data_IF_284880895546
#
_entry.id   IF_284880895546
#
_cell.length_a   1.000
_cell.length_b   1.000
_cell.length_c   1.000
_cell.angle_alpha   90.00
_cell.angle_beta   90.00
_cell.angle_gamma   90.00
#
_symmetry.space_group_name_H-M   'P 1'
#
loop_
_entity.id
_entity.type
_entity.pdbx_description
1 polymer ?
#
# COMPACT_ATOMS: atom_id res chain seq x y z
N UNK A 1 -3.00 4.88 36.55
CA UNK A 1 -3.81 6.21 35.20
C UNK A 1 -2.44 6.36 34.90
N UNK A 2 -2.39 5.69 33.34
CA UNK A 2 -1.57 5.95 32.98
C UNK A 2 -0.94 7.55 32.20
N UNK A 3 -0.30 8.21 32.24
CA UNK A 3 0.24 9.30 32.15
C UNK A 3 -0.04 9.47 30.68
N UNK A 4 -0.67 10.25 29.69
CA UNK A 4 -1.11 10.11 28.40
C UNK A 4 0.37 10.63 27.88
N UNK A 5 1.46 10.20 27.58
CA UNK A 5 2.27 10.65 26.98
C UNK A 5 1.73 11.00 25.56
N UNK A 6 2.35 12.17 25.08
CA UNK A 6 1.92 12.89 23.78
C UNK A 6 2.27 12.23 22.68
N UNK A 7 1.68 11.58 21.50
CA UNK A 7 2.45 10.86 20.43
C UNK A 7 3.23 11.40 19.95
N UNK A 8 3.80 10.67 19.59
CA UNK A 8 5.64 10.72 19.00
C UNK A 8 5.23 10.62 17.67
N UNK A 9 5.26 11.19 16.31
CA UNK A 9 5.07 10.79 15.40
C UNK A 9 6.80 11.02 14.66
N UNK A 10 6.85 10.44 13.35
CA UNK A 10 7.82 9.98 13.13
C UNK A 10 8.07 9.25 12.25
N UNK A 11 9.53 8.65 11.40
CA UNK A 11 9.80 7.85 10.20
C UNK A 11 10.70 6.79 11.38
N UNK A 12 10.28 5.39 10.61
CA UNK A 12 11.08 4.10 10.57
C UNK A 12 12.43 4.42 9.30
N UNK A 13 13.19 4.68 9.49
CA UNK A 13 14.39 4.47 8.41
C UNK A 13 15.19 3.52 8.28
N UNK A 14 15.37 2.81 7.26
CA UNK A 14 15.80 1.24 7.21
C UNK A 14 16.85 1.38 5.83
N UNK A 15 17.84 1.48 5.87
CA UNK A 15 18.48 1.59 4.82
C UNK A 15 19.03 -0.17 4.71
N UNK A 16 19.37 -0.41 3.42
CA UNK A 16 19.62 -2.10 2.90
C UNK A 16 20.64 -2.41 2.00
N UNK A 17 21.63 -2.91 1.96
CA UNK A 17 22.45 -3.67 1.03
C UNK A 17 22.40 -5.29 0.77
N UNK A 18 21.50 -5.62 -0.34
CA UNK A 18 21.96 -6.85 -0.96
C UNK A 18 23.43 -7.46 -0.91
N UNK A 19 23.05 -8.58 -0.61
CA UNK A 19 24.50 -9.80 -0.98
C UNK A 19 24.51 -10.07 -2.64
N UNK A 20 25.03 -10.46 -3.63
CA UNK A 20 24.87 -11.44 -4.58
C UNK A 20 24.54 -12.27 -4.72
N UNK A 21 23.22 -13.02 -3.94
CA UNK A 21 23.12 -14.46 -3.53
C UNK A 21 21.80 -14.46 -3.49
N UNK A 22 21.00 -13.01 -3.30
CA UNK A 22 19.66 -12.60 -3.22
C UNK A 22 18.82 -11.80 -4.74
N UNK A 23 17.74 -12.53 -5.25
CA UNK A 23 17.73 -11.63 -6.19
C UNK A 23 16.71 -10.28 -5.99
N UNK A 24 16.68 -9.26 -6.80
CA UNK A 24 15.46 -8.72 -6.31
C UNK A 24 13.89 -9.22 -6.44
N UNK A 25 13.35 -10.22 -7.40
CA UNK A 25 12.46 -10.80 -6.97
C UNK A 25 12.38 -11.64 -5.94
N UNK A 26 13.23 -12.07 -5.24
CA UNK A 26 12.94 -12.85 -3.98
C UNK A 26 13.20 -11.44 -2.43
N UNK A 27 13.72 -10.48 -2.84
CA UNK A 27 13.27 -9.58 -1.89
C UNK A 27 12.37 -8.88 -2.10
N UNK A 28 11.79 -8.67 -2.97
CA UNK A 28 10.46 -8.13 -3.86
C UNK A 28 8.58 -9.03 -2.48
N UNK A 29 9.57 -10.20 -3.02
CA UNK A 29 8.15 -11.29 -2.05
C UNK A 29 8.19 -11.18 -0.65
N UNK A 30 9.71 -11.32 -0.38
CA UNK A 30 9.92 -11.80 0.84
C UNK A 30 9.28 -9.93 1.86
N UNK A 31 9.34 -8.72 0.99
CA UNK A 31 9.32 -7.26 2.00
C UNK A 31 7.79 -6.93 1.61
N UNK A 32 7.25 -7.06 0.48
CA UNK A 32 6.20 -7.03 0.08
C UNK A 32 4.45 -7.90 0.51
N UNK A 33 5.08 -8.79 0.24
CA UNK A 33 4.15 -9.85 0.87
C UNK A 33 4.24 -10.12 2.44
N UNK A 34 5.51 -10.60 2.61
CA UNK A 34 5.49 -11.41 3.88
C UNK A 34 5.54 -10.08 4.84
N UNK A 35 7.20 -9.73 5.12
CA UNK A 35 7.67 -8.81 6.23
C UNK A 35 6.66 -7.69 6.56
N UNK A 36 6.72 -6.76 5.67
CA UNK A 36 5.95 -5.50 5.79
C UNK A 36 4.44 -5.50 5.98
N UNK A 37 3.59 -6.67 5.32
CA UNK A 37 1.93 -6.20 5.90
C UNK A 37 2.02 -6.54 6.98
N UNK A 38 2.51 -7.70 7.61
CA UNK A 38 2.70 -7.82 8.99
C UNK A 38 2.57 -6.09 9.86
N UNK A 39 3.84 -5.77 9.42
CA UNK A 39 3.61 -4.33 10.34
C UNK A 39 3.00 -3.55 10.16
N UNK A 40 2.14 -3.24 8.63
CA UNK A 40 1.49 -2.50 8.31
C UNK A 40 -0.30 -2.55 8.90
N UNK A 41 -0.44 -3.70 9.55
CA UNK A 41 -1.55 -3.91 10.27
C UNK A 41 -1.32 -3.16 11.78
N UNK A 42 -0.71 -2.86 12.33
CA UNK A 42 -0.45 -1.94 13.43
C UNK A 42 -0.69 -0.41 13.52
N UNK A 43 -1.38 -0.20 14.17
CA UNK A 43 -2.41 1.22 13.94
C UNK A 43 -1.30 2.59 13.87
N UNK A 44 -0.26 2.07 14.61
CA UNK A 44 0.84 3.45 14.19
C UNK A 44 1.60 3.53 13.26
N UNK A 45 1.55 2.64 12.50
CA UNK A 45 2.19 2.66 10.79
C UNK A 45 0.70 3.28 9.61
N UNK A 46 1.71 4.12 9.41
CA UNK A 46 -0.07 4.87 8.24
C UNK A 46 0.72 4.55 6.60
N UNK A 47 1.87 4.45 6.35
CA UNK A 47 2.55 4.12 5.02
C UNK A 47 3.60 3.47 5.00
N UNK A 48 4.25 2.88 4.04
CA UNK A 48 6.12 2.46 4.07
C UNK A 48 6.39 2.75 2.22
N UNK A 49 7.49 3.11 1.85
CA UNK A 49 7.94 3.55 0.53
C UNK A 49 9.52 2.88 0.50
N UNK A 50 9.46 1.75 -0.26
CA UNK A 50 11.06 1.28 -0.78
C UNK A 50 11.46 1.91 -1.74
N UNK A 51 12.32 2.24 -2.03
CA UNK A 51 13.30 3.33 -2.67
C UNK A 51 14.39 2.28 -3.11
N UNK A 52 15.26 2.62 -4.43
CA UNK A 52 16.42 2.20 -4.65
C UNK A 52 17.16 3.84 -5.14
N UNK A 53 18.94 3.51 -4.77
CA UNK A 53 19.58 4.68 -5.21
C UNK A 53 19.52 5.19 -6.29
N UNK A 54 20.27 6.12 -6.35
CA UNK A 54 20.08 6.85 -8.16
C UNK A 54 21.82 6.33 -8.14
N UNK A 55 22.14 6.25 -8.84
CA UNK A 55 24.32 5.94 -8.58
C UNK A 55 24.86 7.07 -9.56
N UNK A 56 24.07 8.36 -9.50
CA UNK A 56 24.35 9.39 -10.16
C UNK A 56 24.98 10.61 -9.52
N UNK A 57 25.52 10.72 -8.91
CA UNK A 57 26.45 11.73 -7.62
C UNK A 57 27.83 11.26 -7.91
N UNK A 58 28.89 12.16 -8.55
CA UNK A 58 30.34 12.17 -8.51
C UNK A 58 30.50 12.26 -6.87
N UNK A 59 31.56 11.46 -6.83
CA UNK A 59 32.81 11.87 -5.69
C UNK A 59 32.76 12.52 -4.19
N UNK A 60 31.36 13.01 -3.84
CA UNK A 60 30.53 13.75 -2.76
C UNK A 60 29.92 13.27 -1.40
N UNK A 61 29.64 12.12 -1.91
CA UNK A 61 28.52 11.69 -0.74
C UNK A 61 29.74 10.70 0.28
N UNK A 62 29.38 10.78 1.20
CA UNK A 62 30.38 10.14 2.54
C UNK A 62 29.34 9.21 2.79
N UNK A 63 28.03 9.01 2.31
CA UNK A 63 27.01 7.65 2.85
C UNK A 63 27.91 6.07 1.78
N UNK A 64 27.72 5.25 2.63
CA UNK A 64 28.10 4.13 2.44
C UNK A 64 27.62 3.46 1.01
N UNK A 65 28.66 3.70 0.49
CA UNK A 65 27.92 2.95 -1.26
C UNK A 65 26.91 1.62 -0.86
N UNK A 66 27.62 0.75 -0.30
CA UNK A 66 27.08 -0.18 0.00
C UNK A 66 25.41 -0.43 0.19
N UNK A 67 24.63 0.30 0.93
CA UNK A 67 23.23 0.77 0.78
C UNK A 67 22.14 1.04 -0.18
N UNK A 68 21.66 0.21 -1.12
CA UNK A 68 21.74 0.34 -2.60
C UNK A 68 20.10 0.93 -2.61
N UNK A 69 19.44 0.45 -1.27
CA UNK A 69 18.19 0.68 -0.80
C UNK A 69 17.60 1.46 0.19
N UNK A 70 16.54 1.83 0.04
CA UNK A 70 16.14 2.39 1.63
C UNK A 70 14.69 1.64 1.51
N UNK A 71 14.24 1.40 2.89
CA UNK A 71 12.58 1.69 3.40
C UNK A 71 12.71 2.61 4.14
N UNK A 72 11.24 3.38 4.15
CA UNK A 72 10.56 4.38 4.98
C UNK A 72 9.32 3.80 5.03
N UNK A 73 9.40 4.59 6.75
CA UNK A 73 7.64 4.16 7.07
C UNK A 73 7.47 5.11 8.23
N UNK A 74 6.00 5.92 7.51
CA UNK A 74 5.42 7.17 8.53
C UNK A 74 4.53 6.50 9.63
N UNK A 75 4.85 7.32 10.76
CA UNK A 75 4.01 6.83 12.11
C UNK A 75 3.36 7.73 12.66
N UNK A 76 2.55 7.60 12.74
CA UNK A 76 1.62 8.60 13.54
C UNK A 76 2.02 8.72 15.45
N UNK A 77 2.34 7.34 15.75
CA UNK A 77 2.94 7.56 17.41
C UNK A 77 4.47 6.16 17.09
N UNK A 78 5.38 6.45 17.81
CA UNK A 78 6.35 5.98 17.98
C UNK A 78 6.54 5.12 19.19
N UNK A 79 5.96 5.23 20.10
CA UNK A 79 6.05 4.99 21.04
C UNK A 79 5.97 3.25 21.29
N UNK A 80 4.49 2.87 20.11
CA UNK A 80 3.95 1.48 20.28
C UNK A 80 5.34 0.47 19.53
N UNK A 81 6.33 0.58 19.16
CA UNK A 81 7.62 0.57 18.73
C UNK A 81 8.96 -0.21 19.55
N UNK A 82 8.72 0.44 20.78
CA UNK A 82 9.12 -0.37 22.13
C UNK A 82 8.47 -1.32 23.56
N UNK A 83 7.43 -1.49 22.28
CA UNK A 83 6.70 -2.86 23.14
C UNK A 83 7.02 -3.86 22.36
N UNK A 84 6.17 -5.22 23.20
CA UNK A 84 6.41 -6.05 23.37
C UNK A 84 5.46 -6.58 22.10
N UNK A 85 4.64 -5.63 21.73
CA UNK A 85 3.52 -6.47 20.49
C UNK A 85 4.90 -5.92 18.94
N UNK A 86 5.31 -5.17 19.18
CA UNK A 86 6.26 -4.83 18.05
C UNK A 86 7.40 -5.69 18.09
N UNK A 87 8.20 -5.51 19.20
CA UNK A 87 9.48 -6.14 19.29
C UNK A 87 9.47 -7.83 18.69
N UNK A 88 7.80 -8.34 19.27
CA UNK A 88 8.30 -9.54 18.83
C UNK A 88 7.98 -10.25 17.74
N UNK A 89 7.74 -8.92 17.01
CA UNK A 89 7.87 -9.26 15.16
C UNK A 89 9.38 -9.29 14.67
N UNK A 90 10.46 -9.00 15.31
CA UNK A 90 11.69 -9.10 15.20
C UNK A 90 12.14 -9.99 15.53
N UNK A 91 11.52 -11.11 16.62
CA UNK A 91 12.05 -12.22 17.33
C UNK A 91 12.51 -12.94 16.40
N UNK A 92 13.59 -13.76 16.56
CA UNK A 92 13.77 -14.83 15.83
C UNK A 92 12.89 -16.40 15.49
N UNK A 93 12.20 -16.06 16.57
CA UNK A 93 10.86 -17.02 16.56
C UNK A 93 9.57 -16.96 16.40
N UNK A 94 9.82 -15.23 15.62
CA UNK A 94 8.45 -15.56 15.30
C UNK A 94 8.77 -15.27 13.84
N UNK A 95 9.69 -15.37 13.61
CA UNK A 95 10.20 -14.94 12.25
C UNK A 95 10.21 -16.37 11.14
N UNK A 96 8.99 -16.55 9.99
CA UNK A 96 9.35 -17.83 8.91
C UNK A 96 10.68 -18.25 8.61
N UNK A 97 10.93 -19.48 8.01
CA UNK A 97 12.08 -19.86 7.28
C UNK A 97 12.41 -18.57 6.31
N UNK A 98 11.28 -18.25 5.21
CA UNK A 98 11.30 -17.43 4.17
C UNK A 98 12.37 -16.09 4.83
N UNK A 99 11.93 -15.35 5.85
CA UNK A 99 12.41 -14.10 6.16
C UNK A 99 13.66 -14.48 6.91
N UNK A 100 14.01 -15.65 7.86
CA UNK A 100 15.62 -16.47 8.39
C UNK A 100 16.20 -16.22 7.00
N UNK A 101 15.96 -16.91 6.26
CA UNK A 101 16.58 -16.67 5.02
C UNK A 101 17.27 -15.84 4.56
N UNK A 102 16.52 -14.95 4.05
CA UNK A 102 16.22 -13.35 3.59
C UNK A 102 17.66 -12.24 4.55
N UNK A 103 16.85 -12.56 5.39
CA UNK A 103 17.77 -11.65 6.75
C UNK A 103 19.47 -12.15 6.69
N UNK A 104 19.53 -13.37 6.09
CA UNK A 104 21.18 -13.53 5.97
C UNK A 104 21.64 -13.57 4.89
N UNK A 105 21.48 -12.86 3.79
CA UNK A 105 21.57 -12.13 2.47
C UNK A 105 21.60 -10.88 2.29
N UNK A 106 21.11 -10.21 3.78
CA UNK A 106 21.24 -8.51 3.66
C UNK A 106 21.85 -7.92 4.69
N UNK A 107 22.28 -7.20 4.82
CA UNK A 107 22.35 -5.84 5.91
C UNK A 107 21.77 -4.75 5.87
N UNK A 108 21.17 -4.80 7.24
CA UNK A 108 20.02 -3.71 6.58
C UNK A 108 20.16 -3.21 8.99
N UNK A 109 19.97 -1.75 8.73
CA UNK A 109 19.74 -1.16 10.25
C UNK A 109 18.59 -0.55 10.06
N UNK A 110 17.93 -0.21 11.67
CA UNK A 110 17.32 0.32 11.55
C UNK A 110 17.23 1.46 12.51
N UNK A 111 16.68 2.87 12.01
CA UNK A 111 16.54 4.10 13.17
C UNK A 111 15.72 5.02 13.12
N UNK A 112 15.35 5.65 14.08
CA UNK A 112 14.01 6.14 14.41
C UNK A 112 14.09 7.55 14.40
N UNK A 113 13.40 8.43 13.77
CA UNK A 113 13.30 9.74 13.85
C UNK A 113 12.36 10.46 14.32
N UNK A 114 11.98 11.30 15.47
CA UNK A 114 10.96 12.17 14.90
C UNK A 114 10.55 13.19 14.33
N UNK A 115 9.50 13.19 14.16
CA UNK A 115 8.60 14.63 12.92
C UNK A 115 9.13 15.65 13.44
N UNK A 116 9.57 16.57 13.08
CA UNK A 116 10.26 17.76 13.62
C UNK A 116 8.91 19.06 12.94
N UNK A 117 9.33 18.85 11.51
CA UNK A 117 8.30 20.10 10.46
C UNK A 117 8.10 19.12 9.55
N UNK A 118 6.89 19.86 9.09
CA UNK A 118 6.40 19.34 7.31
C UNK A 118 6.07 20.61 6.14
N UNK A 119 6.78 20.68 5.76
CA UNK A 119 6.20 21.73 4.48
C UNK A 119 6.04 21.17 3.36
N UNK A 120 4.90 21.61 2.53
CA UNK A 120 4.45 21.02 1.72
C UNK A 120 4.11 21.89 0.26
N UNK A 121 4.04 21.37 -0.64
CA UNK A 121 3.89 22.44 -2.08
C UNK A 121 2.24 22.36 -2.41
N UNK A 122 1.81 23.68 -2.74
CA UNK A 122 0.06 23.87 -2.73
C UNK A 122 -0.54 22.99 -3.53
N UNK A 123 -1.07 21.78 -3.62
CA UNK A 123 -2.02 20.94 -4.10
C UNK A 123 -0.90 19.89 -3.95
N UNK A 124 -0.28 19.74 -2.51
CA UNK A 124 0.37 18.13 -2.57
C UNK A 124 -0.41 16.79 -1.89
N UNK A 125 -0.16 16.39 -2.88
CA UNK A 125 -0.86 14.90 -2.89
C UNK A 125 0.02 13.51 -2.65
N UNK A 126 -0.01 12.62 -1.56
CA UNK A 126 0.45 11.98 -0.99
C UNK A 126 0.84 11.15 -2.05
N UNK A 127 1.77 10.03 -2.26
CA UNK A 127 2.18 9.34 -3.59
C UNK A 127 1.10 7.96 -3.45
N UNK A 128 0.62 7.34 -2.00
CA UNK A 128 -0.21 6.68 -2.36
C UNK A 128 -1.28 7.23 -3.03
N UNK A 129 -2.08 8.35 -2.78
CA UNK A 129 -3.04 9.02 -3.04
C UNK A 129 -3.13 9.29 -5.10
N UNK A 130 -1.53 9.25 -5.32
CA UNK A 130 -1.97 9.21 -6.48
C UNK A 130 -1.97 7.79 -7.12
N UNK A 131 -1.42 7.00 -6.92
CA UNK A 131 -2.12 5.63 -6.95
C UNK A 131 -3.23 5.42 -6.93
N UNK A 132 -4.42 5.91 -5.82
CA UNK A 132 -5.52 5.95 -6.05
C UNK A 132 -6.56 6.98 -7.08
N UNK A 133 -5.62 7.79 -7.14
CA UNK A 133 -6.80 8.60 -8.09
C UNK A 133 -5.79 7.93 -9.71
N UNK A 134 -4.81 6.83 -10.02
CA UNK A 134 -5.07 6.68 -11.21
C UNK A 134 -3.27 7.28 -12.10
N UNK A 135 -2.93 8.37 -11.10
CA UNK A 135 -1.75 8.72 -11.07
C UNK A 135 -0.14 7.84 -11.31
N UNK A 136 -0.25 6.80 -11.38
CA UNK A 136 0.83 5.57 -11.42
C UNK A 136 1.92 6.48 -11.39
N UNK A 137 2.51 6.93 -13.18
CA UNK A 137 3.72 7.63 -13.53
C UNK A 137 4.43 8.86 -12.65
N UNK A 138 2.95 10.11 -12.04
CA UNK A 138 3.83 10.87 -11.73
C UNK A 138 4.02 10.33 -10.12
N UNK A 139 3.46 9.30 -9.08
CA UNK A 139 4.12 8.66 -8.42
C UNK A 139 5.36 8.09 -8.34
N UNK A 140 5.82 7.78 -9.56
CA UNK A 140 7.00 6.87 -9.79
C UNK A 140 8.20 7.74 -10.33
N UNK A 141 7.61 8.71 -10.55
CA UNK A 141 8.74 9.36 -11.87
C UNK A 141 9.47 10.70 -10.67
N UNK A 142 9.08 10.78 -9.36
CA UNK A 142 9.77 11.51 -8.77
C UNK A 142 10.81 11.25 -7.87
N UNK A 143 11.67 12.28 -7.30
CA UNK A 143 13.17 12.01 -7.03
C UNK A 143 12.77 12.60 -5.04
N UNK A 144 13.11 11.32 -4.29
CA UNK A 144 13.66 11.59 -3.08
C UNK A 144 15.07 11.88 -2.49
N UNK A 145 15.50 13.40 -1.97
CA UNK A 145 16.58 13.25 -1.54
C UNK A 145 16.94 13.94 -0.15
N UNK A 146 17.75 12.38 0.43
CA UNK A 146 17.83 12.57 1.87
C UNK A 146 18.97 13.16 2.12
N UNK A 147 18.78 13.86 3.36
CA UNK A 147 19.74 14.79 3.70
C UNK A 147 20.06 14.36 5.06
N UNK A 148 21.16 13.70 5.81
CA UNK A 148 21.41 13.53 6.82
C UNK A 148 22.71 14.53 7.74
N UNK A 149 22.75 15.18 8.76
CA UNK A 149 23.26 16.21 9.40
C UNK A 149 24.20 15.59 10.85
N UNK A 150 24.93 16.16 11.54
CA UNK A 150 25.00 16.52 12.85
C UNK A 150 25.91 17.62 13.05
N UNK A 151 25.41 18.24 14.07
CA UNK A 151 26.33 19.36 14.35
C UNK A 151 27.39 19.08 15.14
N UNK A 152 27.78 20.51 15.36
CA UNK A 152 29.52 20.55 15.94
C UNK A 152 29.57 20.20 17.54
N UNK A 153 28.12 20.52 18.32
CA UNK A 153 28.03 19.96 19.21
C UNK A 153 26.10 19.76 19.70
N UNK A 154 25.81 19.64 20.79
CA UNK A 154 24.52 18.80 21.49
C UNK A 154 23.98 19.98 21.79
N UNK A 155 24.48 21.22 22.38
CA UNK A 155 23.86 22.11 23.19
C UNK A 155 22.38 22.79 22.41
N UNK A 156 21.39 23.82 23.10
CA UNK A 156 20.45 24.01 22.67
C UNK A 156 20.57 25.09 21.28
N UNK A 157 21.85 26.06 21.80
CA UNK A 157 22.38 26.98 20.70
C UNK A 157 22.59 26.73 19.14
N UNK A 158 23.12 25.30 19.21
CA UNK A 158 23.61 24.68 18.05
C UNK A 158 22.33 24.47 17.47
N UNK A 159 21.17 23.27 17.87
CA UNK A 159 20.53 23.27 17.08
C UNK A 159 19.22 24.70 16.99
N UNK A 160 19.24 25.88 17.74
CA UNK A 160 18.69 26.98 17.35
C UNK A 160 19.54 27.87 16.00
N UNK A 161 20.48 27.57 15.90
CA UNK A 161 20.93 28.04 15.03
C UNK A 161 20.70 27.23 13.50
N UNK A 162 20.77 25.77 13.55
CA UNK A 162 20.50 25.10 12.76
C UNK A 162 19.05 25.17 12.87
N UNK A 163 18.17 25.48 13.41
CA UNK A 163 16.72 25.73 12.62
C UNK A 163 16.56 27.01 12.62
N UNK A 164 16.77 28.20 12.56
CA UNK A 164 17.18 29.35 12.12
C UNK A 164 17.51 29.18 10.82
N UNK A 165 19.05 28.67 10.47
CA UNK A 165 19.60 29.09 8.90
C UNK A 165 18.52 27.68 8.30
N UNK A 166 17.39 26.95 8.85
CA UNK A 166 16.75 26.15 7.72
C UNK A 166 15.61 26.65 7.52
N UNK A 167 14.89 27.38 8.11
CA UNK A 167 13.60 28.15 8.36
C UNK A 167 13.81 29.67 7.56
N UNK A 168 15.22 30.50 7.87
CA UNK A 168 15.20 31.79 7.17
C UNK A 168 15.96 31.79 5.98
N UNK A 169 17.19 31.25 5.86
CA UNK A 169 17.97 31.17 5.03
C UNK A 169 17.52 30.04 3.85
N UNK A 170 17.37 28.63 4.09
CA UNK A 170 17.88 27.54 3.41
C UNK A 170 16.00 26.84 2.54
N UNK A 171 15.26 26.77 3.35
CA UNK A 171 14.05 26.72 2.79
C UNK A 171 13.16 27.47 1.94
N UNK A 172 13.56 28.73 1.90
CA UNK A 172 12.74 29.47 1.14
C UNK A 172 13.03 29.17 -0.40
N UNK A 173 14.75 29.47 -0.84
CA UNK A 173 14.78 28.87 -2.29
C UNK A 173 14.80 27.79 -2.33
N UNK A 174 14.70 26.51 -1.72
CA UNK A 174 14.48 25.37 -1.99
C UNK A 174 13.37 25.10 -2.28
N UNK A 175 12.32 25.52 -1.79
CA UNK A 175 10.77 25.44 -2.39
C UNK A 175 10.52 26.39 -3.98
N UNK A 176 11.64 27.31 -4.54
CA UNK A 176 11.56 27.67 -5.13
C UNK A 176 12.11 26.57 -6.57
N UNK A 177 12.88 25.62 -6.39
CA UNK A 177 13.27 24.47 -7.25
C UNK A 177 12.48 24.13 -7.77
N UNK A 178 12.12 23.99 -9.27
CA UNK A 178 11.21 23.28 -10.03
C UNK A 178 10.45 22.20 -9.75
N UNK A 179 9.21 21.65 -9.34
CA UNK A 179 8.51 20.66 -8.82
C UNK A 179 9.35 20.19 -7.63
N UNK A 180 9.60 21.31 -6.56
CA UNK A 180 9.44 20.74 -5.26
C UNK A 180 8.04 20.05 -4.40
N UNK A 181 7.75 19.11 -3.98
CA UNK A 181 6.81 18.84 -3.48
C UNK A 181 6.23 18.44 -1.92
N UNK A 182 7.77 18.66 -1.46
CA UNK A 182 7.76 18.60 0.35
C UNK A 182 8.83 18.34 0.52
N UNK A 183 8.74 18.87 2.36
CA UNK A 183 10.62 18.68 2.73
C UNK A 183 9.68 18.17 4.16
N UNK A 184 10.53 17.47 4.73
CA UNK A 184 10.47 16.92 6.02
C UNK A 184 11.43 17.18 6.46
N UNK A 185 12.04 17.46 7.87
CA UNK A 185 12.70 17.46 8.52
C UNK A 185 12.61 16.76 9.91
N UNK A 186 14.05 16.17 10.40
CA UNK A 186 13.57 15.37 11.86
C UNK A 186 14.89 14.97 12.56
N UNK A 187 14.64 14.30 14.01
CA UNK A 187 15.85 14.33 14.75
C UNK A 187 15.66 13.05 15.56
N UNK A 188 16.90 12.82 15.75
CA UNK A 188 17.00 11.13 16.28
C UNK A 188 15.72 10.89 16.92
N UNK A 189 15.08 9.97 17.53
CA UNK A 189 13.89 10.12 18.48
C UNK A 189 14.10 9.67 19.58
N UNK A 190 13.25 10.10 20.27
CA UNK A 190 13.25 9.72 22.49
C UNK A 190 13.21 8.69 21.97
N UNK A 191 12.44 7.38 21.43
CA UNK A 191 12.64 6.14 21.53
C UNK A 191 13.95 5.55 21.08
N UNK A 192 14.35 6.11 20.59
CA UNK A 192 16.21 5.26 20.56
C UNK A 192 17.14 5.67 21.19
N UNK A 193 16.92 7.01 22.02
CA UNK A 193 18.06 7.05 23.20
C UNK A 193 17.53 6.80 24.62
N UNK A 194 18.47 6.13 24.76
CA UNK A 194 18.15 5.75 26.58
C UNK A 194 19.43 6.31 26.98
N UNK A 195 19.55 7.89 26.27
CA UNK A 195 20.32 9.25 27.23
C UNK A 195 22.02 9.09 26.80
N UNK A 196 22.27 8.20 25.26
CA UNK A 196 23.87 8.10 25.16
C UNK A 196 23.95 8.57 23.44
N UNK A 197 23.16 8.47 23.09
CA UNK A 197 23.37 8.56 21.46
C UNK A 197 23.72 10.01 20.98
N UNK A 198 24.73 10.39 20.07
CA UNK A 198 24.57 11.24 19.20
C UNK A 198 23.62 11.83 18.32
N UNK A 199 23.28 13.56 18.47
CA UNK A 199 21.72 13.76 18.08
C UNK A 199 22.19 13.71 16.05
N UNK A 200 21.33 12.89 15.33
CA UNK A 200 21.48 13.45 14.04
C UNK A 200 20.18 13.83 13.31
N UNK A 201 19.85 15.06 12.70
CA UNK A 201 19.11 15.63 11.71
C UNK A 201 18.52 15.06 10.24
N UNK A 202 17.58 14.73 10.32
CA UNK A 202 17.28 14.18 9.02
C UNK A 202 16.47 15.02 8.06
N UNK A 203 16.94 14.68 6.36
CA UNK A 203 15.65 15.72 5.94
C UNK A 203 15.32 14.98 5.10
N UNK A 204 14.25 14.80 4.56
CA UNK A 204 13.46 14.26 3.10
C UNK A 204 12.99 15.25 2.77
N UNK A 205 13.53 15.61 1.29
CA UNK A 205 13.19 16.41 -0.13
C UNK A 205 12.35 15.78 -0.71
N UNK A 206 11.62 15.93 -1.24
CA UNK A 206 10.91 15.19 -2.69
C UNK A 206 10.56 16.34 -3.37
N UNK A 207 10.89 16.07 -4.54
CA UNK A 207 10.43 16.59 -6.21
C UNK A 207 10.14 15.60 -7.31
N UNK A 208 9.26 16.37 -7.72
CA UNK A 208 8.29 15.61 -9.07
C UNK A 208 8.96 14.93 -9.78
N UNK A 209 10.18 15.55 -9.94
CA UNK A 209 10.81 15.57 -11.36
C UNK A 209 12.31 15.28 -11.33
N UNK A 210 13.70 14.88 -12.19
CA UNK A 210 15.01 15.08 -12.13
C UNK A 210 15.78 16.37 -11.79
N UNK A 211 14.93 16.72 -13.38
CA UNK A 211 15.84 17.73 -14.09
C UNK A 211 15.96 19.23 -13.30
N UNK A 212 15.04 19.58 -12.07
CA UNK A 212 15.49 20.57 -11.57
C UNK A 212 16.82 20.52 -10.33
N UNK A 213 16.97 18.88 -10.05
CA UNK A 213 17.66 18.64 -9.13
C UNK A 213 18.82 19.08 -9.58
N UNK A 214 19.85 20.37 -9.20
CA UNK A 214 21.23 20.64 -9.32
C UNK A 214 20.83 21.98 -10.87
N UNK A 215 19.76 22.19 -10.95
CA UNK A 215 19.71 23.32 -11.50
C UNK A 215 19.90 24.50 -11.01
N UNK A 216 19.56 26.07 -11.50
CA UNK A 216 20.02 27.02 -10.55
C UNK A 216 19.51 27.23 -9.35
N UNK A 217 17.93 27.21 -9.21
CA UNK A 217 17.82 27.39 -8.39
C UNK A 217 17.98 26.55 -7.17
N UNK A 218 18.16 25.18 -7.50
CA UNK A 218 18.91 24.03 -6.23
C UNK A 218 20.05 25.01 -6.16
N UNK A 219 20.74 25.01 -6.88
CA UNK A 219 22.64 25.81 -6.82
C UNK A 219 22.60 27.10 -5.62
N UNK A 220 21.03 27.89 -5.74
CA UNK A 220 21.00 29.00 -4.83
C UNK A 220 20.27 28.20 -3.25
N UNK A 221 19.82 27.00 -3.14
CA UNK A 221 19.64 26.38 -2.55
C UNK A 221 20.35 25.82 -1.91
N UNK A 222 21.31 25.44 -2.14
CA UNK A 222 22.84 24.46 -1.62
C UNK A 222 23.73 25.74 -1.27
N UNK A 223 23.82 26.88 -2.45
CA UNK A 223 24.52 27.91 -1.77
C UNK A 223 24.14 28.60 -0.69
N UNK A 224 22.89 28.73 -0.04
CA UNK A 224 22.69 28.99 1.75
C UNK A 224 23.65 28.21 2.53
N UNK A 225 24.09 27.22 2.55
CA UNK A 225 24.77 26.32 3.36
C UNK A 225 25.63 27.05 4.32
N UNK A 226 26.66 28.11 3.83
CA UNK A 226 27.70 29.05 4.17
C UNK A 226 27.34 29.87 4.99
N UNK A 227 26.05 30.29 5.59
CA UNK A 227 25.51 30.66 6.23
C UNK A 227 25.05 30.76 7.59
N UNK A 228 25.40 29.03 7.73
CA UNK A 228 26.05 28.58 8.90
C UNK A 228 26.80 27.58 9.08
N UNK A 229 27.91 27.54 10.56
CA UNK A 229 28.59 26.76 10.72
C UNK A 229 28.76 25.81 12.14
N UNK A 230 27.22 25.06 12.13
CA UNK A 230 27.19 24.07 13.31
C UNK A 230 26.87 23.25 12.92
N UNK A 231 27.05 22.98 11.45
CA UNK A 231 27.02 21.67 10.65
C UNK A 231 28.48 21.11 10.23
N UNK A 232 28.62 19.92 11.68
CA UNK A 232 30.29 19.06 11.39
C UNK A 232 29.56 18.51 10.38
N UNK A 233 28.67 17.73 10.19
CA UNK A 233 29.16 16.26 8.85
C UNK A 233 27.38 16.55 8.27
N UNK A 234 27.87 15.74 6.80
CA UNK A 234 26.57 16.31 6.16
C UNK A 234 26.72 15.19 4.98
N UNK A 235 25.81 14.02 4.80
CA UNK A 235 25.84 13.29 4.11
C UNK A 235 24.07 13.49 3.01
N UNK A 236 24.45 13.08 1.75
CA UNK A 236 23.16 13.38 0.71
C UNK A 236 22.95 11.94 0.30
N UNK A 237 21.81 11.50 -0.49
CA UNK A 237 21.65 10.50 -1.12
C UNK A 237 20.34 10.75 -2.11
N UNK A 238 20.54 10.08 -2.53
CA UNK A 238 19.09 10.58 -3.76
C UNK A 238 18.59 8.87 -4.55
N UNK A 239 17.22 8.70 -4.33
CA UNK A 239 16.27 7.88 -4.51
C UNK A 239 15.28 7.88 -5.64
N UNK A 240 15.17 6.92 -6.26
CA UNK A 240 13.87 6.26 -6.81
C UNK A 240 13.07 5.60 -6.23
N UNK A 241 11.47 5.95 -6.07
CA UNK A 241 10.79 5.13 -5.58
C UNK A 241 10.72 3.58 -6.63
N UNK A 242 10.69 2.67 -5.56
CA UNK A 242 10.88 1.31 -6.22
C UNK A 242 9.22 0.51 -5.70
N UNK A 243 8.45 0.60 -4.70
CA UNK A 243 7.36 0.18 -3.95
C UNK A 243 6.78 1.06 -2.95
N UNK A 244 5.56 1.06 -3.01
CA UNK A 244 4.63 1.49 -2.04
C UNK A 244 3.72 0.36 -1.48
N UNK A 245 4.48 0.90 0.18
CA UNK A 245 3.13 -0.28 0.77
C UNK A 245 2.17 -0.08 0.92
N UNK A 246 0.67 -0.64 1.05
CA UNK A 246 -0.31 -0.27 1.67
C UNK A 246 -1.02 -1.10 2.93
N UNK A 247 -1.88 -0.76 3.23
CA UNK A 247 -2.39 -1.66 4.48
C UNK A 247 -2.65 -3.41 4.33
N UNK A 248 -2.62 -3.53 2.79
CA UNK A 248 -2.90 -4.75 2.21
C UNK A 248 -1.70 -5.59 1.21
N UNK A 249 -1.36 -6.09 1.71
CA UNK A 249 -0.23 -7.20 0.29
C UNK A 249 -0.73 -7.43 -0.72
N UNK A 250 0.09 -6.96 -1.94
CA UNK A 250 -0.59 -7.20 -3.40
C UNK A 250 0.17 -7.48 -4.65
N UNK A 251 1.27 -7.53 -4.12
CA UNK A 251 2.51 -7.78 -5.64
C UNK A 251 2.36 -8.96 -5.41
N UNK A 252 1.74 -9.03 -7.12
CA UNK A 252 1.86 -10.88 -7.72
C UNK A 252 2.92 -10.65 -8.48
N UNK A 253 3.58 -9.69 -8.90
CA UNK A 253 5.17 -9.94 -10.11
C UNK A 253 5.70 -10.69 -8.67
N UNK A 254 6.03 -9.81 -7.80
CA UNK A 254 6.79 -10.84 -6.73
C UNK A 254 6.53 -12.03 -6.44
N UNK A 255 5.63 -12.37 -6.65
CA UNK A 255 5.37 -14.23 -6.36
C UNK A 255 5.20 -15.07 -7.97
N UNK A 256 5.68 -14.37 -9.16
CA UNK A 256 5.35 -14.83 -10.51
C UNK A 256 7.25 -15.92 -10.61
N UNK A 257 7.21 -17.01 -10.41
CA UNK A 257 8.25 -17.80 -11.02
C UNK A 257 7.95 -19.45 -11.58
N UNK A 258 8.55 -19.72 -12.22
CA UNK A 258 8.41 -21.53 -12.80
C UNK A 258 7.83 -22.18 -11.39
N UNK A 259 8.64 -22.14 -10.13
CA UNK A 259 8.48 -22.94 -9.16
C UNK A 259 7.36 -22.41 -8.38
N UNK A 260 6.60 -23.48 -7.59
CA UNK A 260 5.35 -23.00 -6.58
C UNK A 260 6.17 -23.10 -5.06
N UNK A 261 5.78 -22.23 -4.77
CA UNK A 261 5.77 -22.30 -2.99
C UNK A 261 4.96 -21.23 -2.30
N UNK A 262 4.47 -21.79 -1.34
CA UNK A 262 3.73 -21.59 -0.43
C UNK A 262 4.01 -20.67 0.74
N UNK A 263 3.51 -20.16 0.99
CA UNK A 263 3.76 -19.23 2.61
C UNK A 263 2.46 -18.79 3.32
N UNK A 264 2.69 -19.26 4.97
CA UNK A 264 1.21 -18.31 5.47
C UNK A 264 2.04 -17.51 6.69
N UNK A 265 1.68 -16.75 7.17
CA UNK A 265 2.10 -15.49 8.56
C UNK A 265 1.90 -15.93 8.92
N UNK A 266 2.93 -15.70 10.50
CA UNK A 266 2.92 -16.18 11.86
C UNK A 266 1.27 -16.03 12.01
N UNK A 267 0.62 -15.27 11.95
CA UNK A 267 -0.55 -14.46 12.63
C UNK A 267 -1.89 -15.41 12.11
N UNK A 268 -1.32 -16.04 10.98
CA UNK A 268 -2.29 -17.12 9.90
C UNK A 268 -3.04 -16.27 8.80
N UNK A 269 -3.04 -15.24 9.27
CA UNK A 269 -3.92 -14.15 7.92
C UNK A 269 -3.81 -13.76 6.75
N UNK A 270 -2.30 -13.95 6.73
CA UNK A 270 -2.09 -13.79 4.98
C UNK A 270 -1.65 -14.77 4.53
N UNK A 271 -2.10 -15.45 3.28
CA UNK A 271 -1.16 -17.08 2.64
C UNK A 271 -1.30 -16.02 1.22
N UNK A 272 0.52 -16.99 1.02
CA UNK A 272 0.31 -16.67 -1.01
C UNK A 272 1.20 -17.74 -1.18
N UNK A 273 0.62 -18.28 -2.88
CA UNK A 273 1.40 -18.95 -3.64
C UNK A 273 2.13 -18.25 -4.63
N UNK A 274 3.19 -18.59 -4.90
CA UNK A 274 3.81 -18.12 -5.77
C UNK A 274 3.85 -19.36 -7.09
N UNK A 275 4.54 -18.88 -8.27
CA UNK A 275 4.30 -20.06 -9.05
C UNK A 275 3.88 -18.86 -10.38
N UNK A 276 3.35 -19.77 -11.53
CA UNK A 276 3.07 -19.08 -12.92
C UNK A 276 1.88 -18.28 -12.72
N UNK A 277 0.73 -19.10 -11.94
CA UNK A 277 -0.12 -18.41 -11.19
C UNK A 277 -0.24 -18.44 -10.04
N UNK A 278 0.11 -16.69 -10.13
CA UNK A 278 0.57 -16.48 -8.25
C UNK A 278 -0.57 -15.97 -7.42
N UNK A 279 -0.86 -16.09 -6.36
CA UNK A 279 -2.40 -15.26 -5.64
C UNK A 279 -1.90 -15.05 -4.09
N UNK A 280 -2.68 -14.07 -3.74
CA UNK A 280 -2.45 -13.58 -2.44
C UNK A 280 -3.76 -13.57 -1.32
N UNK A 281 -3.66 -14.21 -0.54
CA UNK A 281 -5.45 -14.38 0.57
C UNK A 281 -4.66 -13.50 1.45
N UNK A 282 -5.46 -12.35 1.91
CA UNK A 282 -5.26 -11.43 3.29
C UNK A 282 -6.44 -10.99 3.51
N UNK A 283 -6.31 -10.23 4.66
CA UNK A 283 -7.61 -9.53 4.98
C UNK A 283 -7.51 -8.07 4.98
N UNK A 284 -8.49 -7.21 5.11
CA UNK A 284 -8.72 -5.77 5.32
C UNK A 284 -9.37 -5.18 6.68
N UNK A 285 -8.84 -4.71 7.48
CA UNK A 285 -9.93 -4.31 8.49
C UNK A 285 -10.38 -2.81 7.62
N UNK A 286 -11.42 -2.71 7.58
CA UNK A 286 -12.25 -1.75 7.24
C UNK A 286 -13.35 -0.77 8.67
N UNK A 287 -13.64 0.29 8.57
CA UNK A 287 -14.40 1.32 9.50
C UNK A 287 -15.96 0.34 9.67
N UNK A 288 -15.48 0.38 11.62
CA UNK A 288 -16.69 -0.37 12.19
C UNK A 288 -15.88 -1.59 12.86
N UNK A 289 -14.40 -1.75 12.12
CA UNK A 289 -13.41 -2.98 12.62
C UNK A 289 -13.96 -4.16 12.38
N UNK A 290 -14.56 -3.96 11.24
CA UNK A 290 -15.12 -5.07 9.87
C UNK A 290 -13.66 -6.23 9.24
N UNK A 291 -13.58 -7.11 9.17
CA UNK A 291 -12.64 -7.93 8.54
C UNK A 291 -13.27 -8.12 7.78
N UNK A 292 -12.79 -7.71 6.04
CA UNK A 292 -13.06 -8.31 4.57
C UNK A 292 -11.88 -8.89 4.55
N UNK A 293 -12.12 -10.49 4.16
CA UNK A 293 -11.46 -10.99 3.67
C UNK A 293 -11.35 -10.88 2.21
N UNK A 294 -9.87 -11.14 1.49
CA UNK A 294 -9.53 -11.05 -0.45
C UNK A 294 -8.96 -12.07 -0.62
N UNK A 295 -8.79 -12.37 -1.52
CA UNK A 295 -7.55 -13.10 -2.38
C UNK A 295 -7.67 -12.24 -3.69
N UNK A 296 -6.11 -12.34 -4.38
CA UNK A 296 -6.05 -11.29 -5.64
C UNK A 296 -5.03 -12.95 -6.44
N UNK A 297 -5.37 -12.49 -7.74
CA UNK A 297 -5.05 -13.38 -8.61
C UNK A 297 -5.03 -12.57 -9.81
N UNK A 298 -4.61 -13.73 -10.98
CA UNK A 298 -4.40 -13.43 -12.43
C UNK A 298 -3.21 -12.50 -12.65
N UNK A 299 -3.52 -11.24 -13.81
CA UNK A 299 -2.26 -10.54 -13.65
C UNK A 299 -1.39 -10.24 -12.85
N UNK A 300 -0.09 -10.45 -13.36
CA UNK A 300 1.29 -9.67 -12.30
C UNK A 300 1.63 -7.89 -12.70
N UNK A 301 1.02 -7.90 -13.64
CA UNK A 301 1.48 -6.70 -14.38
C UNK A 301 0.30 -5.55 -13.00
N UNK A 302 0.70 -4.64 -12.40
CA UNK A 302 0.05 -4.15 -11.10
C UNK A 302 -1.16 -2.98 -11.61
N UNK A 303 -0.66 -2.67 -13.00
CA UNK A 303 -1.32 -1.60 -13.90
C UNK A 303 -2.88 -2.39 -14.59
N UNK A 304 -2.42 -3.90 -14.83
CA UNK A 304 -3.36 -4.34 -15.65
C UNK A 304 -4.99 -3.66 -14.82
N UNK A 305 -6.54 -3.58 -15.55
CA UNK A 305 -7.19 -3.58 -14.83
C UNK A 305 -7.88 -5.16 -13.98
N UNK A 306 -8.54 -4.07 -12.77
CA UNK A 306 -9.35 -5.00 -11.59
C UNK A 306 -10.58 -5.17 -12.50
N UNK A 307 -10.55 -6.44 -12.48
CA UNK A 307 -12.21 -6.88 -11.70
C UNK A 307 -12.58 -7.46 -10.35
N UNK A 308 -13.21 -7.04 -9.65
CA UNK A 308 -13.70 -7.32 -8.68
C UNK A 308 -14.92 -8.10 -8.65
N UNK A 309 -14.50 -9.23 -8.12
CA UNK A 309 -16.07 -10.20 -7.21
C UNK A 309 -16.18 -10.65 -5.77
N UNK A 310 -17.49 -9.77 -5.64
CA UNK A 310 -17.32 -10.18 -4.10
C UNK A 310 -18.66 -10.92 -3.29
N UNK A 311 -19.18 -11.37 -2.49
CA UNK A 311 -19.95 -12.18 -1.93
C UNK A 311 -20.36 -11.66 -0.35
N UNK A 312 -21.53 -12.32 -0.38
CA UNK A 312 -22.19 -11.27 0.69
C UNK A 312 -22.98 -12.71 1.59
N UNK A 313 -23.52 -12.29 2.82
CA UNK A 313 -24.85 -13.23 3.23
C UNK A 313 -24.24 -14.85 3.02
N UNK A 314 -23.04 -14.99 3.69
CA UNK A 314 -22.62 -16.24 4.04
C UNK A 314 -21.98 -16.91 2.65
N UNK A 315 -22.25 -16.44 1.25
CA UNK A 315 -21.50 -17.16 0.28
C UNK A 315 -20.42 -16.84 0.55
N UNK A 316 -19.44 -18.20 0.21
CA UNK A 316 -17.81 -18.19 0.24
C UNK A 316 -17.50 -17.65 -1.26
N UNK A 317 -16.33 -17.17 -0.86
CA UNK A 317 -16.10 -16.64 -2.17
C UNK A 317 -15.54 -17.52 -3.37
N UNK A 318 -15.49 -18.92 -3.21
CA UNK A 318 -15.43 -20.16 -4.15
C UNK A 318 -16.49 -20.13 -4.97
N UNK A 319 -17.66 -19.59 -4.77
CA UNK A 319 -18.56 -19.37 -6.07
C UNK A 319 -18.06 -18.81 -7.28
N UNK A 320 -16.76 -18.30 -7.08
CA UNK A 320 -16.27 -17.62 -8.11
C UNK A 320 -15.12 -18.32 -8.82
N UNK A 321 -14.65 -19.91 -8.45
CA UNK A 321 -13.89 -20.48 -8.60
C UNK A 321 -13.81 -21.03 -10.40
N UNK A 322 -14.98 -21.64 -11.08
CA UNK A 322 -15.42 -21.70 -12.16
C UNK A 322 -15.07 -20.54 -13.36
N UNK A 323 -15.44 -19.14 -12.48
CA UNK A 323 -16.01 -18.13 -13.29
C UNK A 323 -14.08 -17.60 -13.59
N UNK A 324 -13.40 -17.88 -12.16
CA UNK A 324 -12.18 -17.28 -12.02
C UNK A 324 -10.99 -18.25 -13.16
N UNK A 325 -11.33 -19.63 -12.88
CA UNK A 325 -10.75 -20.33 -13.84
C UNK A 325 -10.14 -20.29 -15.23
N UNK A 326 -11.87 -19.38 -15.52
CA UNK A 326 -11.94 -19.49 -16.81
C UNK A 326 -11.62 -17.88 -17.56
N UNK A 327 -11.53 -16.78 -16.08
CA UNK A 327 -10.45 -15.59 -16.75
C UNK A 327 -9.08 -16.19 -16.77
N UNK A 328 -8.70 -17.16 -15.54
CA UNK A 328 -7.20 -17.36 -15.75
C UNK A 328 -6.51 -17.61 -16.95
N UNK A 329 -7.69 -19.16 -17.49
CA UNK A 329 -7.01 -19.86 -18.54
C UNK A 329 -7.31 -19.43 -19.83
N UNK A 330 -8.40 -18.44 -20.34
CA UNK A 330 -8.19 -17.10 -21.55
C UNK A 330 -7.79 -16.07 -21.59
N UNK A 331 -7.45 -15.19 -20.62
CA UNK A 331 -7.46 -13.77 -20.64
C UNK A 331 -6.41 -13.41 -18.76
N UNK A 332 -5.46 -14.24 -18.61
CA UNK A 332 -4.76 -13.63 -17.38
C UNK A 332 -4.01 -12.60 -17.65
N UNK A 333 -3.61 -12.83 -18.70
CA UNK A 333 -2.53 -11.26 -18.69
C UNK A 333 -3.00 -9.83 -18.72
N UNK A 334 -4.38 -10.15 -18.99
CA UNK A 334 -5.16 -8.38 -19.18
C UNK A 334 -6.08 -8.15 -17.97
N UNK A 335 -6.47 -9.03 -16.66
CA UNK A 335 -7.16 -8.86 -15.69
C UNK A 335 -6.64 -9.41 -14.33
N UNK A 336 -6.69 -8.15 -13.58
CA UNK A 336 -6.07 -8.60 -12.31
C UNK A 336 -7.20 -9.31 -11.68
N UNK A 337 -7.66 -10.22 -10.61
CA UNK A 337 -9.20 -10.47 -9.98
C UNK A 337 -9.17 -10.23 -8.72
N UNK A 338 -9.75 -9.52 -8.16
CA UNK A 338 -9.83 -9.18 -7.03
C UNK A 338 -11.03 -9.73 -5.91
N UNK A 339 -11.55 -10.70 -4.83
CA UNK A 339 -11.99 -12.09 -4.48
C UNK A 339 -12.70 -11.40 -3.45
N UNK A 340 -13.66 -10.83 -2.72
CA UNK A 340 -14.09 -9.95 -1.88
C UNK A 340 -14.98 -10.83 -0.72
N UNK A 341 -14.94 -11.29 0.42
CA UNK A 341 -15.49 -11.80 1.24
C UNK A 341 -16.61 -10.20 2.12
N UNK A 342 -17.73 -9.86 2.06
CA UNK A 342 -18.03 -9.02 2.79
C UNK A 342 -19.05 -9.26 3.79
N UNK A 343 -18.53 -9.14 5.17
CA UNK A 343 -19.31 -9.58 5.59
C UNK A 343 -20.69 -9.02 5.73
N UNK A 344 -22.14 -9.61 6.10
CA UNK A 344 -23.62 -9.35 6.46
C UNK A 344 -23.40 -8.85 7.94
N UNK A 345 -24.00 -7.84 8.18
CA UNK A 345 -24.71 -7.88 9.89
C UNK A 345 -25.88 -8.87 10.16
N UNK A 346 -25.93 -8.54 11.47
CA UNK A 346 -27.30 -9.52 12.00
C UNK A 346 -28.38 -8.64 12.02
N UNK A 347 -28.43 -6.94 12.16
CA UNK A 347 -29.48 -5.67 11.61
C UNK A 347 -29.32 -5.79 10.35
N UNK A 348 -28.78 -5.58 9.52
CA UNK A 348 -28.94 -6.16 8.24
C UNK A 348 -29.56 -7.39 7.48
N UNK A 349 -30.22 -8.33 7.93
CA UNK A 349 -30.61 -9.51 7.78
C UNK A 349 -32.02 -9.57 8.07
N UNK A 350 -32.48 -8.45 8.45
CA UNK A 350 -33.91 -7.99 8.35
C UNK A 350 -34.32 -7.35 7.03
N UNK A 351 -33.25 -6.71 6.45
CA UNK A 351 -33.50 -5.75 5.26
C UNK A 351 -33.59 -6.79 3.88
N UNK A 352 -34.09 -6.50 3.48
CA UNK A 352 -34.11 -7.04 1.85
C UNK A 352 -32.55 -6.87 1.09
N UNK A 353 -31.80 -7.71 0.82
CA UNK A 353 -31.03 -7.45 0.15
C UNK A 353 -30.37 -6.08 -1.01
N UNK A 354 -31.57 -6.23 -1.80
CA UNK A 354 -32.30 -5.05 -2.09
C UNK A 354 -31.55 -3.57 -2.02
N UNK A 355 -31.84 -3.72 -0.50
CA UNK A 355 -31.60 -2.41 -0.30
C UNK A 355 -29.94 -1.90 0.54
N UNK A 356 -29.19 -3.11 0.33
CA UNK A 356 -27.93 -3.44 0.61
C UNK A 356 -26.97 -2.66 -0.63
N UNK A 357 -27.00 -2.73 -1.68
CA UNK A 357 -26.40 -1.93 -2.75
C UNK A 357 -27.16 -0.57 -3.07
N UNK A 358 -27.88 -0.15 -2.05
CA UNK A 358 -28.48 1.07 -2.38
C UNK A 358 -27.99 1.85 -1.13
N UNK A 359 -27.23 0.93 -0.07
CA UNK A 359 -27.00 2.02 1.27
C UNK A 359 -25.43 2.25 0.87
N UNK A 360 -25.08 3.10 1.63
CA UNK A 360 -23.98 3.81 1.85
C UNK A 360 -22.39 2.92 2.35
N UNK A 361 -22.78 1.85 2.87
CA UNK A 361 -22.50 0.59 3.47
C UNK A 361 -20.92 0.05 2.54
N UNK A 362 -22.05 -0.50 1.42
CA UNK A 362 -21.47 -1.59 0.50
C UNK A 362 -20.22 -0.92 -0.08
N UNK A 363 -20.66 0.84 -0.65
CA UNK A 363 -20.07 1.62 -1.28
C UNK A 363 -18.96 1.66 -0.09
N UNK A 364 -18.67 2.38 1.11
CA UNK A 364 -17.39 2.48 2.40
C UNK A 364 -16.71 1.63 2.39
N UNK A 365 -17.25 0.25 2.60
CA UNK A 365 -16.49 -0.97 2.32
C UNK A 365 -15.74 -1.31 1.26
N UNK A 366 -15.96 -1.23 0.12
CA UNK A 366 -15.48 -1.56 -1.08
C UNK A 366 -14.48 -0.19 -1.22
N UNK A 367 -14.47 1.13 -1.00
CA UNK A 367 -13.60 2.52 -0.79
C UNK A 367 -12.85 2.10 -0.25
N UNK A 368 -12.64 1.49 1.11
CA UNK A 368 -11.51 1.21 2.09
C UNK A 368 -10.92 0.06 1.31
N UNK A 369 -11.58 -0.80 0.58
CA UNK A 369 -10.77 -2.22 0.46
C UNK A 369 -9.91 -1.37 -0.57
N UNK A 370 -10.30 -0.64 -1.93
CA UNK A 370 -9.79 -0.01 -3.01
C UNK A 370 -8.60 0.61 -2.65
N UNK A 371 -8.61 1.53 -1.29
CA UNK A 371 -7.28 2.44 -0.64
C UNK A 371 -6.78 1.49 -0.29
N UNK A 372 -6.77 0.70 0.52
CA UNK A 372 -5.82 -0.16 1.37
C UNK A 372 -4.68 -1.42 -0.18
N UNK A 373 -5.61 -1.24 -1.36
CA UNK A 373 -4.66 -2.31 -2.19
C UNK A 373 -4.35 -1.10 -3.24
N UNK A 374 -4.63 -0.15 -3.20
CA UNK A 374 -4.29 1.05 -4.13
C UNK A 374 -4.82 0.77 -5.51
N UNK A 375 -6.28 0.63 -5.16
CA UNK A 375 -7.37 0.30 -6.76
C UNK A 375 -7.66 1.88 -6.62
N UNK A 376 -7.56 2.33 -8.10
CA UNK A 376 -8.59 3.78 -8.52
C UNK A 376 -9.86 3.70 -9.10
N UNK A 377 -9.67 2.28 -9.82
CA UNK A 377 -11.16 2.05 -10.42
C UNK A 377 -11.58 1.18 -10.97
N UNK A 378 -12.47 0.03 -10.69
CA UNK A 378 -12.41 -1.06 -11.65
C UNK A 378 -12.84 -1.21 -13.03
N UNK A 379 -12.37 -2.49 -13.58
CA UNK A 379 -13.12 -2.50 -15.16
C UNK A 379 -14.32 -2.84 -14.93
N UNK A 380 -15.05 -3.68 -14.19
CA UNK A 380 -15.93 -4.19 -13.36
C UNK A 380 -16.33 -5.05 -12.32
N UNK A 381 -17.57 -4.55 -11.88
CA UNK A 381 -17.99 -5.09 -10.24
C UNK A 381 -19.06 -6.45 -11.22
N UNK A 382 -18.61 -7.50 -10.00
CA UNK A 382 -19.72 -8.76 -10.02
C UNK A 382 -20.04 -9.18 -8.36
N UNK A 383 -21.04 -8.94 -8.02
CA UNK A 383 -21.43 -9.05 -6.49
C UNK A 383 -22.68 -9.99 -6.77
N UNK A 384 -22.58 -11.12 -5.65
CA UNK A 384 -23.53 -12.49 -5.41
C UNK A 384 -23.87 -12.30 -4.27
N UNK A 385 -25.46 -12.57 -3.69
CA UNK A 385 -25.66 -12.42 -2.30
C UNK A 385 -27.00 -13.39 -2.08
N UNK A 386 -27.14 -13.63 -1.00
CA UNK A 386 -27.79 -14.81 -0.37
C UNK A 386 -29.44 -14.05 -0.11
N UNK A 387 -30.65 -13.72 -0.11
CA UNK A 387 -31.52 -13.29 0.31
C UNK A 387 -32.52 -13.91 1.21
N UNK A 388 -32.31 -13.12 2.87
CA UNK A 388 -32.68 -14.20 3.71
C UNK A 388 -34.18 -13.66 3.71
N UNK A 389 -35.00 -15.17 3.33
CA UNK A 389 -36.10 -15.09 3.90
C UNK A 389 -36.97 -16.43 4.35
N UNK A 390 -36.97 -16.65 5.57
CA UNK A 390 -37.61 -17.86 5.79
C UNK A 390 -38.46 -18.20 5.26
N UNK A 391 -38.57 -19.56 4.98
CA UNK A 391 -38.73 -20.38 3.56
C UNK A 391 -40.33 -20.95 2.97
N UNK A 392 -40.90 -19.65 4.24
CA UNK A 392 -42.35 -20.17 3.40
C UNK A 392 -42.74 -19.14 2.49
N UNK A 393 -41.93 -18.08 1.93
CA UNK A 393 -42.94 -17.56 0.86
C UNK A 393 -41.80 -17.13 -0.38
N UNK A 394 -40.61 -17.77 0.13
CA UNK A 394 -39.77 -17.44 -1.72
C UNK A 394 -39.91 -18.08 -3.01
N UNK A 395 -40.55 -17.57 -4.08
CA UNK A 395 -40.48 -17.56 -5.20
C UNK A 395 -39.36 -17.86 -6.60
N UNK A 396 -38.05 -18.22 -5.79
CA UNK A 396 -36.97 -18.73 -6.43
C UNK A 396 -36.62 -17.40 -7.15
N UNK A 397 -36.72 -15.98 -7.03
CA UNK A 397 -36.76 -14.49 -7.67
C UNK A 397 -35.03 -14.42 -7.54
N UNK A 398 -34.62 -14.49 -9.04
CA UNK A 398 -33.44 -13.65 -8.92
C UNK A 398 -33.78 -12.03 -9.09
N UNK A 399 -32.65 -11.50 -8.13
CA UNK A 399 -32.94 -9.74 -8.35
C UNK A 399 -31.18 -9.64 -9.15
N UNK A 400 -31.55 -8.84 -10.49
CA UNK A 400 -30.11 -8.30 -11.41
C UNK A 400 -30.42 -6.54 -10.88
N UNK A 401 -29.29 -6.11 -10.71
CA UNK A 401 -28.99 -4.60 -10.57
C UNK A 401 -27.81 -4.49 -11.66
N UNK A 402 -28.06 -3.54 -12.62
CA UNK A 402 -27.08 -3.05 -13.51
C UNK A 402 -26.76 -1.87 -12.85
N UNK A 403 -24.71 -1.25 -12.77
CA UNK A 403 -24.40 -0.37 -12.83
C UNK A 403 -25.29 1.20 -12.82
N UNK A 404 -26.17 0.95 -13.78
CA UNK A 404 -26.64 2.11 -13.50
C UNK A 404 -27.60 2.87 -12.98
N UNK A 405 -28.40 1.42 -12.02
CA UNK A 405 -28.84 1.37 -10.37
C UNK A 405 -28.14 1.32 -9.44
N UNK A 406 -26.79 1.40 -9.47
CA UNK A 406 -25.78 1.55 -8.11
C UNK A 406 -26.05 2.97 -8.11
N UNK A 407 -25.92 3.38 -6.78
CA UNK A 407 -25.78 4.90 -6.22
C UNK A 407 -24.30 5.67 -6.61
N UNK A 408 -24.65 6.62 -7.19
CA UNK A 408 -23.61 7.76 -7.96
C UNK A 408 -22.12 7.05 -7.61
N UNK A 409 -21.61 7.32 -5.99
CA UNK A 409 -20.40 7.03 -5.44
C UNK A 409 -19.91 5.59 -5.95
N UNK A 410 -20.69 4.48 -5.84
CA UNK A 410 -20.37 3.07 -6.42
C UNK A 410 -20.47 2.97 -7.89
N UNK A 411 -21.13 3.50 -8.48
CA UNK A 411 -21.03 3.87 -9.85
C UNK A 411 -19.62 4.62 -10.34
N UNK A 412 -18.99 5.31 -9.31
CA UNK A 412 -17.81 5.90 -9.82
C UNK A 412 -17.06 5.38 -9.85
N UNK A 413 -16.94 3.93 -9.33
CA UNK A 413 -15.55 3.18 -8.79
C UNK A 413 -15.36 1.88 -9.79
N UNK A 414 -16.50 1.97 -10.68
CA UNK A 414 -16.43 0.92 -12.10
C UNK A 414 -16.68 1.43 -13.19
N UNK A 415 -16.23 1.14 -14.50
CA UNK A 415 -16.70 0.96 -15.57
C UNK A 415 -17.63 0.25 -15.68
N UNK A 416 -17.89 -1.01 -15.51
CA UNK A 416 -18.93 -1.78 -15.60
C UNK A 416 -19.55 -2.52 -14.43
N UNK A 417 -20.66 -3.38 -14.27
CA UNK A 417 -21.14 -3.50 -12.78
C UNK A 417 -22.29 -4.64 -13.11
N UNK A 418 -22.51 -5.62 -12.32
CA UNK A 418 -23.67 -6.03 -12.13
C UNK A 418 -23.78 -6.59 -10.64
N UNK A 419 -25.00 -6.42 -9.99
CA UNK A 419 -25.23 -7.02 -8.88
C UNK A 419 -26.08 -8.25 -9.10
N UNK A 420 -26.04 -9.59 -8.35
CA UNK A 420 -27.25 -10.63 -8.74
C UNK A 420 -27.31 -10.84 -7.43
N UNK A 421 -28.57 -11.02 -6.43
CA UNK A 421 -29.01 -11.70 -5.51
C UNK A 421 -29.77 -12.41 -5.41
N UNK A 422 -29.96 -14.17 -5.56
CA UNK A 422 -30.40 -15.47 -5.39
C UNK A 422 -31.31 -15.64 -3.74
N UNK A 423 -32.41 -15.71 -4.23
CA UNK A 423 -33.19 -16.48 -2.36
C UNK A 423 -32.77 -17.23 -2.08
N UNK A 424 -31.99 -18.21 -2.99
CA UNK A 424 -31.51 -20.05 -2.39
C UNK A 424 -30.26 -19.60 -2.92
N UNK A 425 -29.28 -20.61 -2.41
CA UNK A 425 -28.27 -21.48 -2.56
C UNK A 425 -28.23 -22.11 -4.90
N UNK A 426 -29.23 -22.38 -4.87
CA UNK A 426 -29.47 -23.52 -6.50
C UNK A 426 -29.80 -21.94 -7.36
N UNK A 427 -30.03 -20.72 -6.86
CA UNK A 427 -29.84 -19.22 -7.55
C UNK A 427 -28.73 -18.55 -8.20
N UNK A 428 -27.46 -19.35 -7.25
CA UNK A 428 -25.99 -19.16 -7.39
C UNK A 428 -25.62 -19.72 -8.44
N UNK A 429 -25.69 -20.91 -8.50
CA UNK A 429 -25.19 -21.77 -9.59
C UNK A 429 -25.87 -21.01 -11.08
N UNK A 430 -27.26 -20.82 -11.16
CA UNK A 430 -27.76 -20.08 -12.43
C UNK A 430 -26.78 -18.73 -12.58
N UNK A 431 -26.58 -18.00 -11.52
CA UNK A 431 -25.53 -16.90 -11.54
C UNK A 431 -24.53 -17.18 -12.42
N UNK A 432 -23.66 -18.26 -11.50
CA UNK A 432 -22.19 -18.51 -12.41
C UNK A 432 -22.46 -19.17 -13.47
N UNK A 433 -23.79 -20.10 -14.09
CA UNK A 433 -23.66 -20.75 -15.33
C UNK A 433 -23.79 -19.48 -16.15
N UNK A 434 -24.63 -18.70 -15.60
CA UNK A 434 -24.99 -17.75 -16.80
C UNK A 434 -23.75 -16.78 -17.25
N UNK A 435 -22.75 -16.64 -16.64
CA UNK A 435 -21.40 -15.90 -16.34
C UNK A 435 -20.27 -16.54 -17.01
N UNK A 436 -20.74 -18.13 -17.03
CA UNK A 436 -19.64 -18.79 -17.47
C UNK A 436 -19.81 -19.37 -19.04
N UNK A 437 -20.85 -19.09 -19.40
CA UNK A 437 -21.42 -19.71 -20.58
C UNK A 437 -20.89 -18.40 -21.52
N UNK A 438 -21.08 -17.34 -21.77
CA UNK A 438 -20.82 -16.07 -22.03
C UNK A 438 -19.22 -15.91 -22.40
N UNK A 439 -18.49 -16.31 -23.73
CA UNK A 439 -17.30 -15.97 -24.23
C UNK A 439 -16.50 -14.99 -23.86
N UNK A 440 -15.78 -14.92 -22.81
CA UNK A 440 -15.06 -13.12 -23.28
C UNK A 440 -13.96 -12.68 -24.16
N UNK A 441 -13.43 -13.68 -24.44
CA UNK A 441 -12.22 -13.84 -26.04
C UNK A 441 -12.52 -12.66 -26.79
N UNK A 442 -13.52 -12.69 -27.43
CA UNK A 442 -14.20 -11.99 -28.65
C UNK A 442 -15.03 -10.98 -27.99
N UNK A 443 -15.15 -10.33 -27.13
CA UNK A 443 -15.89 -8.91 -26.91
C UNK A 443 -15.33 -8.22 -25.77
N UNK A 444 -15.50 -6.26 -26.24
CA UNK A 444 -15.29 -5.96 -24.99
C UNK A 444 -15.93 -6.20 -23.60
N UNK A 445 -15.25 -5.76 -22.70
CA UNK A 445 -15.89 -5.89 -20.69
C UNK A 445 -17.10 -5.39 -21.27
N UNK A 446 -17.52 -4.71 -21.67
CA UNK A 446 -19.12 -4.03 -21.82
C UNK A 446 -19.97 -4.75 -22.31
N UNK A 447 -19.84 -5.00 -23.62
CA UNK A 447 -20.31 -6.01 -24.41
C UNK A 447 -20.62 -7.42 -23.71
N UNK A 448 -19.58 -7.87 -22.84
CA UNK A 448 -19.46 -9.08 -22.21
C UNK A 448 -20.84 -8.80 -20.83
N UNK A 449 -20.74 -7.92 -20.11
CA UNK A 449 -21.42 -7.37 -19.03
C UNK A 449 -22.79 -7.37 -19.43
N UNK A 450 -23.25 -6.67 -20.72
CA UNK A 450 -24.42 -7.01 -20.92
C UNK A 450 -25.09 -7.75 -21.35
N UNK A 451 -24.38 -9.09 -22.27
CA UNK A 451 -24.72 -10.14 -22.65
C UNK A 451 -24.85 -11.25 -21.33
N UNK A 452 -23.96 -10.96 -20.30
CA UNK A 452 -24.42 -11.41 -19.16
C UNK A 452 -25.64 -11.11 -18.25
N UNK A 453 -25.48 -9.91 -18.33
CA UNK A 453 -26.80 -9.60 -17.59
C UNK A 453 -28.60 -9.44 -18.46
N UNK A 454 -28.01 -9.89 -19.45
CA UNK A 454 -29.64 -10.40 -20.30
C UNK A 454 -29.70 -11.72 -20.59
N UNK A 455 -28.63 -12.40 -19.84
CA UNK A 455 -29.02 -14.12 -19.40
C UNK A 455 -29.38 -14.23 -18.33
N UNK A 456 -28.92 -13.92 -16.74
CA UNK A 456 -29.32 -13.55 -15.59
C UNK A 456 -31.48 -12.93 -16.01
#
# INVERSE_FOLDING_TARGET
>A
MASSKDLVPGLVYVPMALNQEVTVQEIDDWYNNEHVPIRMRLPCFENGFRYRTVDTQPSSSTAPKEYNWLALYDLNDMWPLIQEKYEGLLSPNVQSSCESHVLQKIKAFRRYFDLVSTYEAPGYAPLEQLLVNGNHEDAFKGTLIVVGIRLVGNGPEYEKEWNRWYEEDHLAPLRNVPGWRRTRRYQTSVVEDKGNSEVEYLTLNEFAMDDAIGGPEHQIAIATEHKTNVVARKWRRSYKLHYIQGKAPRDLAALYRQDTSYFVSPDGLTRTVSGTNPSIESCITVSANEVVHYRLEGSVDPSSPVIVLFTVADLLWTSWDKLVSTFISSQRHRYRLLRLKIPTRSQDADKNLRDFVKTNRLQNVLKECFEALMISKCALILGAGLGGRTAEEASGKLIKINRHEFHPPLMNMCDNGIFAIADRHNGIQNIEEAITVVPIHSQSLAEWTQNVYNRL
#
